data_IF_620210064084
#
_entry.id   IF_620210064084
#
_cell.length_a   1.000
_cell.length_b   1.000
_cell.length_c   1.000
_cell.angle_alpha   90.00
_cell.angle_beta   90.00
_cell.angle_gamma   90.00
#
_symmetry.space_group_name_H-M   'P 1'
#
loop_
_entity.id
_entity.type
_entity.pdbx_description
1 polymer ?
#
# COMPACT_ATOMS: atom_id res chain seq x y z
N UNK A 1 -20.03 -21.85 -2.76
CA UNK A 1 -19.16 -20.94 -2.53
C UNK A 1 -19.66 -19.59 -2.62
N UNK A 2 -19.53 -18.36 -1.92
CA UNK A 2 -19.99 -17.18 -1.53
C UNK A 2 -19.49 -16.41 -2.90
N UNK A 3 -20.60 -15.91 -3.16
CA UNK A 3 -19.82 -14.97 -4.53
C UNK A 3 -18.65 -13.53 -4.15
N UNK A 4 -17.48 -13.33 -4.73
CA UNK A 4 -16.51 -12.77 -4.49
C UNK A 4 -17.07 -10.86 -4.03
N UNK A 5 -16.80 -10.30 -3.05
CA UNK A 5 -16.94 -8.88 -2.76
C UNK A 5 -16.53 -8.33 -3.95
N UNK A 6 -17.41 -6.71 -4.28
CA UNK A 6 -16.24 -5.97 -5.60
C UNK A 6 -14.66 -5.53 -5.24
N UNK A 7 -14.44 -5.08 -3.61
CA UNK A 7 -13.30 -5.11 -3.31
C UNK A 7 -12.18 -6.00 -3.75
N UNK A 8 -12.53 -7.33 -3.72
CA UNK A 8 -11.97 -8.21 -4.53
C UNK A 8 -11.74 -8.54 -5.98
N UNK A 9 -12.57 -7.98 -6.32
CA UNK A 9 -12.91 -7.85 -8.10
C UNK A 9 -11.56 -7.14 -8.39
N UNK A 10 -12.20 -6.23 -7.94
CA UNK A 10 -10.94 -4.82 -8.19
C UNK A 10 -9.75 -5.08 -7.90
N UNK A 11 -9.15 -6.26 -6.77
CA UNK A 11 -7.91 -6.08 -6.54
C UNK A 11 -7.40 -7.40 -7.23
N UNK A 12 -8.40 -8.15 -7.78
CA UNK A 12 -7.99 -9.29 -8.69
C UNK A 12 -7.72 -10.47 -7.33
N UNK A 13 -8.34 -10.03 -6.60
CA UNK A 13 -8.13 -11.10 -5.17
C UNK A 13 -9.37 -11.64 -4.65
N UNK A 14 -10.03 -12.17 -5.81
CA UNK A 14 -11.38 -13.18 -5.93
C UNK A 14 -11.49 -14.72 -4.68
N UNK A 15 -10.11 -14.91 -4.87
CA UNK A 15 -9.92 -16.35 -4.29
C UNK A 15 -9.47 -15.91 -2.99
N UNK A 16 -9.20 -14.88 -2.45
CA UNK A 16 -8.94 -14.90 -0.82
C UNK A 16 -10.32 -13.83 -0.40
N UNK A 17 -11.43 -13.87 -1.21
CA UNK A 17 -12.57 -13.37 -0.71
C UNK A 17 -12.74 -14.56 0.78
N UNK A 18 -13.50 -13.80 1.73
CA UNK A 18 -14.28 -14.94 2.72
C UNK A 18 -13.70 -15.92 3.31
N UNK A 19 -11.86 -15.52 3.01
CA UNK A 19 -11.33 -16.62 4.22
C UNK A 19 -11.43 -16.32 5.42
N UNK A 20 -11.42 -17.25 6.12
CA UNK A 20 -11.63 -17.21 7.60
C UNK A 20 -10.48 -16.69 8.52
N UNK A 21 -9.41 -16.68 7.79
CA UNK A 21 -7.89 -16.85 8.64
C UNK A 21 -8.18 -15.38 9.74
N UNK A 22 -8.75 -14.60 9.51
CA UNK A 22 -8.51 -13.18 10.12
C UNK A 22 -10.11 -12.80 10.57
N UNK A 23 -10.40 -13.86 10.04
CA UNK A 23 -12.70 -13.64 10.78
C UNK A 23 -13.13 -15.13 10.88
N UNK A 24 -14.13 -15.14 11.57
CA UNK A 24 -15.04 -16.20 11.34
C UNK A 24 -16.32 -15.83 10.99
N UNK A 25 -16.40 -14.68 10.87
CA UNK A 25 -17.66 -14.55 9.45
C UNK A 25 -17.23 -14.60 8.46
N UNK A 26 -18.36 -14.95 7.62
CA UNK A 26 -18.27 -15.09 6.11
C UNK A 26 -19.45 -14.27 5.54
N UNK A 27 -19.39 -13.74 4.53
CA UNK A 27 -20.37 -12.88 3.91
C UNK A 27 -19.64 -11.30 4.16
N UNK A 28 -20.50 -10.35 3.27
CA UNK A 28 -20.26 -8.82 3.06
C UNK A 28 -21.23 -8.07 3.49
N UNK A 29 -21.20 -6.89 3.87
CA UNK A 29 -21.76 -5.66 3.56
C UNK A 29 -21.36 -4.61 2.48
N UNK A 30 -22.65 -3.45 2.16
CA UNK A 30 -22.04 -2.56 1.03
C UNK A 30 -21.33 -1.58 1.22
N UNK A 31 -20.16 -0.68 1.04
CA UNK A 31 -19.80 0.44 1.41
C UNK A 31 -20.39 1.07 2.03
N UNK A 32 -21.86 1.36 2.02
CA UNK A 32 -22.59 2.95 2.75
C UNK A 32 -22.25 2.33 3.66
N UNK A 33 -22.51 0.63 4.80
CA UNK A 33 -22.53 0.59 5.86
C UNK A 33 -20.73 0.71 6.91
N UNK A 34 -19.95 1.07 5.85
CA UNK A 34 -18.48 1.75 6.60
C UNK A 34 -18.86 2.98 7.06
N UNK A 35 -18.03 3.86 8.45
CA UNK A 35 -17.59 4.60 8.80
C UNK A 35 -16.70 5.47 7.54
N UNK A 36 -17.34 6.92 7.41
CA UNK A 36 -16.29 7.74 6.48
C UNK A 36 -14.96 7.50 6.87
N UNK A 37 -14.18 7.17 7.59
CA UNK A 37 -13.09 7.21 8.35
C UNK A 37 -12.69 6.00 7.32
N UNK A 38 -13.40 4.38 8.21
CA UNK A 38 -12.85 3.20 7.32
C UNK A 38 -13.24 3.13 5.54
N UNK A 39 -14.36 4.08 5.19
CA UNK A 39 -14.06 4.28 3.69
C UNK A 39 -12.75 4.86 3.28
N UNK A 40 -12.53 5.89 3.57
CA UNK A 40 -11.24 6.69 3.41
C UNK A 40 -10.24 6.28 3.69
N UNK A 41 -9.78 4.81 4.41
CA UNK A 41 -8.53 4.00 4.87
C UNK A 41 -8.65 2.89 3.46
N UNK A 42 -9.64 2.75 3.55
CA UNK A 42 -10.05 1.41 2.06
C UNK A 42 -9.61 1.87 0.93
N UNK A 43 -10.06 3.19 0.81
CA UNK A 43 -9.76 4.22 -0.71
C UNK A 43 -8.06 4.01 -0.37
N UNK A 44 -7.36 4.83 0.43
CA UNK A 44 -6.25 5.16 0.50
C UNK A 44 -5.32 3.35 0.25
N UNK A 45 -5.56 2.57 0.90
CA UNK A 45 -5.27 1.77 1.19
C UNK A 45 -4.91 1.15 0.15
N UNK A 46 -5.81 0.88 -0.54
CA UNK A 46 -6.22 -0.01 -1.91
C UNK A 46 -5.47 0.62 -3.35
N UNK A 47 -5.80 2.10 -3.17
CA UNK A 47 -5.76 2.92 -4.33
C UNK A 47 -7.10 2.66 -5.07
N UNK A 48 -8.07 2.23 -4.48
CA UNK A 48 -9.38 2.60 -5.56
C UNK A 48 -10.13 3.66 -5.19
N UNK A 49 -10.81 4.07 -6.47
CA UNK A 49 -11.92 4.58 -6.42
C UNK A 49 -13.40 3.76 -6.46
N UNK A 50 -13.86 4.19 -5.14
CA UNK A 50 -15.07 3.22 -4.53
C UNK A 50 -16.28 3.57 -4.28
N UNK A 51 -17.59 3.58 -4.94
CA UNK A 51 -18.84 3.62 -4.23
C UNK A 51 -19.60 2.87 -3.82
N UNK A 52 -20.60 3.87 -3.39
CA UNK A 52 -21.15 3.11 -1.88
C UNK A 52 -21.96 2.16 -2.15
N UNK A 53 -22.37 1.78 -3.17
CA UNK A 53 -23.03 0.50 -3.82
C UNK A 53 -22.19 -0.61 -3.90
N UNK A 54 -20.73 -0.49 -3.82
CA UNK A 54 -19.73 -1.48 -3.81
C UNK A 54 -19.72 -2.68 -2.67
N UNK A 55 -19.38 -3.59 -2.42
CA UNK A 55 -19.11 -4.54 -1.82
C UNK A 55 -17.79 -4.82 -0.82
N UNK A 56 -17.85 -5.45 0.32
CA UNK A 56 -16.76 -5.62 0.91
C UNK A 56 -17.32 -6.90 2.00
N UNK A 57 -16.12 -7.44 1.88
CA UNK A 57 -16.27 -8.97 2.72
C UNK A 57 -15.90 -8.67 3.93
N UNK A 58 -16.07 -9.32 4.95
CA UNK A 58 -15.80 -9.74 6.71
C UNK A 58 -14.01 -9.76 6.42
N UNK A 59 -13.54 -10.56 5.50
CA UNK A 59 -12.18 -11.05 5.28
C UNK A 59 -11.55 -9.65 4.76
N UNK A 60 -11.88 -9.23 4.02
CA UNK A 60 -11.08 -7.60 3.22
C UNK A 60 -11.26 -6.63 4.34
N UNK A 61 -12.56 -6.63 5.16
CA UNK A 61 -12.30 -5.31 6.08
C UNK A 61 -11.61 -5.83 6.99
N UNK A 62 -11.32 -7.02 7.32
CA UNK A 62 -10.19 -6.99 8.68
C UNK A 62 -9.22 -7.17 8.10
N UNK A 63 -8.71 -7.22 6.53
CA UNK A 63 -7.30 -6.73 6.02
C UNK A 63 -6.55 -5.38 5.72
N UNK A 64 -7.91 -4.91 5.61
CA UNK A 64 -7.69 -3.31 4.60
C UNK A 64 -7.99 -2.72 6.06
N UNK A 65 -8.67 -2.37 6.94
CA UNK A 65 -9.41 -1.45 7.88
C UNK A 65 -8.40 -1.84 9.26
N UNK A 66 -8.80 -3.19 10.04
CA UNK A 66 -8.55 -3.42 10.94
C UNK A 66 -7.07 -3.94 11.13
N UNK A 67 -6.38 -4.76 10.01
CA UNK A 67 -4.94 -5.39 9.83
C UNK A 67 -3.81 -5.07 9.02
N UNK A 68 -4.29 -3.76 8.56
CA UNK A 68 -3.47 -3.21 7.32
C UNK A 68 -2.12 -3.08 7.86
N UNK A 69 -1.91 -2.02 8.96
CA UNK A 69 -0.66 -1.65 9.52
C UNK A 69 0.17 -3.18 10.27
N UNK A 70 -0.32 -4.13 10.79
CA UNK A 70 0.24 -5.23 11.61
C UNK A 70 0.57 -5.92 10.38
N UNK A 71 0.28 -6.09 8.98
CA UNK A 71 0.53 -6.66 7.74
C UNK A 71 1.85 -6.33 7.26
N UNK A 72 2.04 -4.89 7.58
CA UNK A 72 3.44 -4.10 6.97
C UNK A 72 4.26 -4.54 8.02
N UNK A 73 5.12 -5.26 6.90
CA UNK A 73 6.50 -5.64 8.18
C UNK A 73 7.64 -4.97 7.96
N UNK A 74 7.62 -4.53 6.68
CA UNK A 74 8.81 -3.70 6.07
C UNK A 74 8.84 -1.92 6.29
N UNK A 75 10.03 -1.66 6.41
CA UNK A 75 9.96 -0.03 5.63
C UNK A 75 9.24 0.27 3.77
N UNK A 76 8.27 1.00 3.66
CA UNK A 76 7.77 1.33 2.22
C UNK A 76 8.63 2.02 1.71
N UNK A 77 9.79 2.39 2.25
CA UNK A 77 10.56 3.36 1.22
C UNK A 77 10.41 3.75 0.34
N UNK A 78 10.15 5.18 0.50
CA UNK A 78 9.37 5.87 -0.31
C UNK A 78 10.65 6.67 -1.12
N UNK A 79 12.27 6.23 -1.00
CA UNK A 79 13.14 6.90 -1.86
C UNK A 79 13.94 5.78 -2.29
N UNK A 80 13.50 4.32 -2.31
CA UNK A 80 13.60 3.55 -3.05
C UNK A 80 15.57 3.22 -2.62
N UNK A 81 16.20 3.61 -1.32
CA UNK A 81 17.23 3.65 -0.89
C UNK A 81 17.93 2.15 -0.26
N UNK A 82 16.94 1.23 -0.03
CA UNK A 82 17.00 0.02 0.51
C UNK A 82 17.23 -0.62 0.12
N UNK A 83 18.66 -1.59 0.05
CA UNK A 83 19.37 -2.63 -0.50
C UNK A 83 18.44 -4.00 -0.19
N UNK A 84 18.13 -3.65 0.72
CA UNK A 84 17.19 -5.02 1.74
C UNK A 84 16.02 -4.37 2.46
N UNK A 85 15.17 -5.18 2.36
CA UNK A 85 13.91 -5.06 3.58
C UNK A 85 14.49 -4.61 4.86
N UNK A 86 14.04 -3.47 5.10
CA UNK A 86 14.66 -2.96 7.02
C UNK A 86 12.71 -3.43 7.31
N UNK A 87 13.19 -3.78 8.98
CA UNK A 87 12.15 -4.07 9.71
C UNK A 87 12.52 -3.79 11.16
N UNK A 88 13.17 -3.04 11.37
CA UNK A 88 13.33 -2.77 12.90
C UNK A 88 12.84 -1.45 12.70
N UNK A 89 12.57 -1.06 13.80
CA UNK A 89 12.04 0.24 14.64
C UNK A 89 11.40 1.20 13.74
N UNK A 90 10.65 0.26 13.09
CA UNK A 90 9.33 0.86 12.02
C UNK A 90 8.18 1.93 13.03
N UNK A 91 8.34 3.46 12.60
CA UNK A 91 7.10 4.02 12.62
C UNK A 91 5.93 4.15 11.85
N UNK A 92 4.99 3.88 12.58
CA UNK A 92 3.65 4.20 11.78
C UNK A 92 3.28 5.32 10.73
N UNK A 93 2.84 5.20 9.33
CA UNK A 93 2.49 6.91 8.97
C UNK A 93 0.98 6.43 9.48
N UNK A 94 0.20 7.28 10.08
CA UNK A 94 -1.01 7.96 10.74
C UNK A 94 -1.56 8.88 9.27
N UNK A 95 -2.94 9.01 8.99
CA UNK A 95 -3.64 9.60 8.55
C UNK A 95 -3.24 10.84 8.23
N UNK A 96 -2.91 11.99 9.52
CA UNK A 96 -2.22 13.04 9.12
C UNK A 96 -1.26 13.19 8.05
N UNK A 97 0.00 11.52 9.08
CA UNK A 97 1.38 12.26 8.45
C UNK A 97 1.44 11.84 6.89
N UNK A 98 -0.10 10.31 6.51
CA UNK A 98 0.11 10.24 5.15
C UNK A 98 -0.31 11.64 3.87
N UNK A 99 -1.02 12.43 4.74
CA UNK A 99 -1.65 13.49 3.83
C UNK A 99 -0.48 14.52 3.52
N UNK A 100 0.01 14.87 5.02
CA UNK A 100 1.08 15.80 4.88
C UNK A 100 2.22 15.41 4.06
N UNK A 101 2.31 14.38 4.04
CA UNK A 101 3.60 13.35 3.23
C UNK A 101 3.83 13.55 1.67
N UNK A 102 2.56 13.15 1.91
CA UNK A 102 1.86 12.87 0.13
C UNK A 102 2.15 14.22 -0.52
N UNK A 103 1.60 15.66 0.18
CA UNK A 103 1.59 16.64 -0.60
C UNK A 103 3.40 17.32 -0.39
N UNK A 104 4.03 17.05 0.71
CA UNK A 104 5.52 17.39 0.85
C UNK A 104 6.34 16.55 -0.80
N UNK A 105 5.98 15.44 -0.64
CA UNK A 105 7.17 14.51 -1.56
C UNK A 105 6.40 14.31 -3.04
N UNK A 106 5.18 14.91 -3.05
CA UNK A 106 4.34 14.89 -4.68
C UNK A 106 4.22 12.97 -4.94
N UNK A 107 4.11 12.35 -3.88
CA UNK A 107 3.99 10.83 -3.70
C UNK A 107 3.10 10.14 -2.59
N UNK A 108 2.25 9.94 -3.30
CA UNK A 108 1.54 8.80 -2.00
C UNK A 108 1.86 8.47 -1.31
N UNK A 109 1.46 8.40 0.25
CA UNK A 109 2.18 7.77 1.20
C UNK A 109 0.55 7.29 1.88
N UNK A 110 0.24 6.21 2.60
CA UNK A 110 -0.47 5.31 2.59
C UNK A 110 -0.77 5.01 4.00
N UNK A 111 -1.65 5.33 5.03
CA UNK A 111 -2.03 5.39 6.39
C UNK A 111 -1.61 3.55 6.55
N UNK A 112 -1.18 3.04 7.62
CA UNK A 112 -0.53 2.44 7.95
C UNK A 112 0.83 1.69 7.46
N UNK A 113 1.25 2.43 6.54
CA UNK A 113 2.63 1.97 6.03
C UNK A 113 3.62 2.48 7.25
N UNK A 114 4.97 1.71 7.09
CA UNK A 114 6.12 2.29 8.04
C UNK A 114 6.98 2.64 8.05
N UNK A 115 7.88 3.22 8.08
CA UNK A 115 9.06 3.94 7.87
C UNK A 115 10.39 3.60 8.61
N UNK A 116 11.20 3.13 8.13
CA UNK A 116 13.00 2.78 9.10
C UNK A 116 13.16 4.22 9.57
N UNK A 117 14.03 4.14 10.68
CA UNK A 117 14.49 5.20 11.25
C UNK A 117 15.18 6.38 9.94
N UNK A 118 16.20 5.61 9.27
CA UNK A 118 16.58 6.56 8.03
C UNK A 118 15.35 7.07 7.41
N UNK A 119 14.34 6.37 7.04
CA UNK A 119 14.07 7.35 5.75
C UNK A 119 12.75 8.06 6.76
N UNK A 120 12.34 8.24 8.18
CA UNK A 120 11.74 9.24 8.89
C UNK A 120 13.12 10.37 9.29
N UNK A 121 14.82 9.83 9.30
CA UNK A 121 15.32 10.98 9.30
C UNK A 121 15.40 11.56 7.82
N UNK A 122 15.15 11.34 6.66
CA UNK A 122 15.17 11.97 5.25
C UNK A 122 13.78 12.76 5.10
N UNK A 123 12.64 12.53 5.57
CA UNK A 123 11.49 13.06 6.12
C UNK A 123 11.58 14.25 6.63
N UNK A 124 12.13 14.20 7.68
CA UNK A 124 12.55 15.29 8.74
C UNK A 124 13.24 16.22 8.21
N UNK A 125 14.44 16.47 7.13
CA UNK A 125 15.53 16.87 6.67
C UNK A 125 16.43 16.73 7.70
N UNK A 126 17.34 15.83 8.47
CA UNK A 126 18.00 15.62 9.52
C UNK A 126 19.42 14.90 8.74
N UNK A 127 18.90 14.14 7.65
CA UNK A 127 19.75 13.50 6.60
C UNK A 127 19.59 13.84 5.31
N UNK A 128 20.59 13.72 4.14
CA UNK A 128 20.14 14.22 2.88
C UNK A 128 20.53 12.33 1.90
N UNK A 129 19.90 12.26 1.38
CA UNK A 129 20.02 11.39 -0.16
C UNK A 129 20.98 11.31 -0.79
N UNK A 130 21.84 10.90 -0.27
CA UNK A 130 23.10 10.31 -1.22
C UNK A 130 23.09 11.03 -2.56
N UNK A 131 23.26 11.17 -3.65
CA UNK A 131 22.46 11.01 -4.92
C UNK A 131 23.64 9.76 -5.66
N UNK A 132 23.96 9.28 -5.34
CA UNK A 132 25.04 7.87 -5.95
C UNK A 132 24.37 7.03 -5.77
N UNK A 133 23.03 6.49 -5.12
CA UNK A 133 22.52 5.14 -5.33
C UNK A 133 21.51 5.44 -6.52
N UNK A 134 21.07 6.52 -7.16
CA UNK A 134 20.39 6.66 -8.21
C UNK A 134 20.89 6.00 -9.89
N UNK A 135 22.03 6.36 -9.69
CA UNK A 135 22.85 6.31 -11.15
C UNK A 135 22.97 4.60 -11.70
N UNK A 136 23.10 3.53 -10.69
CA UNK A 136 22.82 2.56 -11.59
C UNK A 136 22.09 1.42 -11.98
N UNK A 137 20.50 2.32 -12.37
CA UNK A 137 19.88 1.43 -13.38
C UNK A 137 19.44 2.40 -14.48
N UNK A 138 20.43 2.39 -15.54
CA UNK A 138 19.93 2.76 -17.11
C UNK A 138 19.27 1.50 -17.58
N UNK A 139 18.37 1.82 -18.11
CA UNK A 139 17.59 1.06 -19.22
C UNK A 139 18.10 0.30 -20.08
N UNK A 140 18.77 -0.92 -20.15
CA UNK A 140 19.44 -1.14 -21.50
C UNK A 140 18.08 -1.50 -22.41
N UNK A 141 18.60 -0.28 -23.51
CA UNK A 141 17.97 -0.19 -24.65
C UNK A 141 18.48 -1.56 -25.66
N UNK A 142 17.56 -2.13 -25.68
CA UNK A 142 18.06 -3.55 -27.04
C UNK A 142 16.74 -2.62 -28.23
N UNK A 143 17.97 -2.72 -29.43
CA UNK A 143 17.27 -2.61 -30.73
C UNK A 143 18.72 -2.71 -31.49
N UNK A 144 18.38 -4.24 -32.61
CA UNK A 144 18.67 -4.40 -33.78
C UNK A 144 19.89 -5.19 -34.27
N UNK A 145 19.67 -6.52 -34.08
CA UNK A 145 20.51 -7.05 -35.00
C UNK A 145 19.85 -6.91 -36.48
N UNK A 146 20.46 -6.77 -37.30
CA UNK A 146 20.17 -7.06 -38.89
C UNK A 146 21.52 -6.89 -39.64
N UNK A 147 21.67 -8.22 -39.71
CA UNK A 147 22.72 -9.03 -40.71
C UNK A 147 22.63 -8.92 -42.21
N UNK A 148 22.85 -8.31 -42.63
CA UNK A 148 23.40 -8.20 -44.54
C UNK A 148 24.85 -8.53 -44.39
N UNK A 149 25.36 -9.40 -44.99
CA UNK A 149 25.48 -9.67 -46.24
C UNK A 149 25.97 -11.28 -46.45
#
# INVERSE_FOLDING_TARGET
MMDPCSVGVQLRTTNECHKTYYTRHTGFKTLQELSSNDMLLLQLRTGMTLSGNNTICFHHVKIYIDRFEDLQKSCCDPFNIHKKLAKKNLHVIDLDDATFLSAKFGRQLVPGWKLCPKCTQIINGSVDVDTEDRQRRKPESDTGDTSEE
#
